data_IF_974444766599
#
_entry.id   IF_974444766599
#
_cell.length_a   1.000
_cell.length_b   1.000
_cell.length_c   1.000
_cell.angle_alpha   90.00
_cell.angle_beta   90.00
_cell.angle_gamma   90.00
#
_symmetry.space_group_name_H-M   'P 1'
#
loop_
_entity.id
_entity.type
_entity.pdbx_description
1 polymer ?
#
# COMPACT_ATOMS: atom_id res chain seq x y z
N UNK A 1 -39.64 -0.53 -12.01
CA UNK A 1 -38.14 0.40 -12.47
C UNK A 1 -37.32 -0.86 -13.34
N UNK A 2 -37.41 -1.77 -13.54
CA UNK A 2 -36.97 -3.15 -13.92
C UNK A 2 -36.84 -3.76 -15.05
N UNK A 3 -36.39 -2.73 -16.14
CA UNK A 3 -36.37 -3.36 -17.19
C UNK A 3 -34.53 -2.97 -18.15
N UNK A 4 -34.08 -2.48 -16.97
CA UNK A 4 -32.70 -1.83 -17.10
C UNK A 4 -31.67 -3.09 -17.14
N UNK A 5 -32.37 -4.16 -16.23
CA UNK A 5 -30.96 -4.79 -15.21
C UNK A 5 -31.11 -6.13 -16.00
N UNK A 6 -31.84 -6.31 -17.07
CA UNK A 6 -32.35 -7.84 -18.08
C UNK A 6 -30.88 -7.62 -18.89
N UNK A 7 -30.56 -6.61 -19.29
CA UNK A 7 -29.85 -6.43 -20.26
C UNK A 7 -28.05 -6.12 -20.11
N UNK A 8 -27.64 -6.67 -18.75
CA UNK A 8 -26.31 -6.76 -18.52
C UNK A 8 -25.87 -8.16 -18.33
N UNK A 9 -25.33 -8.46 -19.56
CA UNK A 9 -24.35 -9.64 -19.77
C UNK A 9 -24.13 -10.43 -18.95
N UNK A 10 -23.97 -10.44 -17.94
CA UNK A 10 -22.91 -10.54 -17.01
C UNK A 10 -22.73 -11.98 -15.71
N UNK A 11 -23.01 -13.08 -16.79
CA UNK A 11 -23.81 -14.48 -15.95
C UNK A 11 -22.59 -14.99 -15.05
N UNK A 12 -22.68 -14.32 -14.05
CA UNK A 12 -22.37 -14.34 -13.12
C UNK A 12 -23.21 -15.48 -12.24
N UNK A 13 -22.39 -17.18 -12.06
CA UNK A 13 -23.33 -17.80 -11.43
C UNK A 13 -24.06 -17.36 -10.12
N UNK A 14 -25.05 -18.01 -9.95
CA UNK A 14 -25.85 -17.60 -8.96
C UNK A 14 -25.37 -18.17 -7.62
N UNK A 15 -24.69 -19.45 -7.62
CA UNK A 15 -24.23 -20.09 -6.45
C UNK A 15 -23.11 -20.25 -7.19
N UNK A 16 -22.07 -19.82 -5.99
CA UNK A 16 -20.53 -19.73 -5.87
C UNK A 16 -20.21 -20.97 -5.19
N UNK A 17 -19.69 -21.75 -5.68
CA UNK A 17 -18.98 -23.10 -4.96
C UNK A 17 -18.12 -22.95 -3.88
N UNK A 18 -17.29 -21.53 -3.99
CA UNK A 18 -16.02 -21.26 -2.84
C UNK A 18 -16.65 -20.31 -2.03
N UNK A 19 -18.17 -20.09 -1.90
CA UNK A 19 -18.69 -18.97 -0.79
C UNK A 19 -19.79 -20.45 0.63
N UNK A 20 -19.24 -20.43 1.29
CA UNK A 20 -19.61 -21.29 2.50
C UNK A 20 -21.23 -20.94 2.44
N UNK A 21 -21.72 -19.46 2.29
CA UNK A 21 -23.29 -19.27 2.62
C UNK A 21 -23.09 -18.29 1.26
N UNK A 22 -24.17 -18.84 0.29
CA UNK A 22 -24.60 -18.17 -0.66
C UNK A 22 -24.95 -16.81 -0.10
N UNK A 23 -25.20 -15.57 -1.57
CA UNK A 23 -25.97 -14.27 -1.13
C UNK A 23 -27.16 -14.34 -0.98
N UNK A 24 -28.13 -15.32 -1.32
CA UNK A 24 -29.28 -15.59 -1.65
C UNK A 24 -30.20 -16.16 -0.33
N UNK A 25 -29.37 -16.72 0.69
CA UNK A 25 -29.52 -17.30 1.70
C UNK A 25 -29.29 -16.75 2.74
N UNK A 26 -28.65 -15.09 2.87
CA UNK A 26 -28.38 -14.29 4.07
C UNK A 26 -29.44 -13.01 3.50
N UNK A 27 -29.97 -12.92 2.42
CA UNK A 27 -30.52 -11.95 1.69
C UNK A 27 -31.47 -12.50 1.06
N UNK A 28 -32.84 -12.86 1.52
CA UNK A 28 -33.61 -13.34 0.66
C UNK A 28 -34.86 -11.94 -0.26
N UNK A 29 -34.91 -12.23 -1.43
CA UNK A 29 -35.33 -11.44 -2.23
C UNK A 29 -36.36 -10.39 -1.74
N UNK A 30 -36.41 -9.47 -1.93
CA UNK A 30 -37.67 -8.37 -1.26
C UNK A 30 -36.83 -7.04 -0.19
N UNK A 31 -35.74 -7.78 0.55
CA UNK A 31 -35.58 -6.18 1.14
C UNK A 31 -34.31 -5.38 0.28
N UNK A 32 -35.46 -4.81 0.15
CA UNK A 32 -33.86 -3.53 -0.44
C UNK A 32 -33.12 -2.68 0.75
N UNK A 33 -32.65 -3.26 1.18
CA UNK A 33 -31.69 -2.78 1.97
C UNK A 33 -30.50 -1.80 1.34
N UNK A 34 -30.61 -0.73 0.87
CA UNK A 34 -29.50 -0.31 0.00
C UNK A 34 -28.21 -0.99 0.50
N UNK A 35 -27.35 -1.23 -0.46
CA UNK A 35 -26.00 -2.22 -0.31
C UNK A 35 -25.11 -1.35 -0.04
N UNK A 36 -25.08 -0.98 1.26
CA UNK A 36 -24.20 0.04 1.66
C UNK A 36 -23.18 -0.43 1.96
N UNK A 37 -21.52 -0.15 1.51
CA UNK A 37 -20.40 -0.34 1.42
C UNK A 37 -20.11 -0.06 2.84
N UNK A 38 -19.41 -0.71 3.75
CA UNK A 38 -19.32 -0.19 5.10
C UNK A 38 -17.69 0.15 4.42
N UNK A 39 -17.86 1.59 4.91
CA UNK A 39 -15.66 1.89 5.00
C UNK A 39 -15.00 0.99 6.10
N UNK A 40 -13.73 1.15 5.37
CA UNK A 40 -12.64 0.10 6.25
C UNK A 40 -12.57 -0.18 7.87
N UNK A 41 -12.69 1.40 8.01
CA UNK A 41 -13.08 1.63 9.61
C UNK A 41 -14.23 1.64 10.43
N UNK A 42 -15.40 1.40 9.76
CA UNK A 42 -16.77 0.09 10.08
C UNK A 42 -16.33 -0.89 9.82
N UNK A 43 -15.60 -1.59 9.31
CA UNK A 43 -15.52 -3.05 9.20
C UNK A 43 -14.52 -3.34 10.29
N UNK A 44 -13.16 -2.33 10.67
CA UNK A 44 -12.33 -3.09 11.72
C UNK A 44 -13.37 -2.85 12.55
N UNK A 45 -14.14 -1.86 13.38
CA UNK A 45 -14.92 -1.74 14.03
C UNK A 45 -15.85 -2.96 14.45
N UNK A 46 -16.88 -3.57 13.53
CA UNK A 46 -17.63 -4.28 13.40
C UNK A 46 -16.96 -5.85 13.42
N UNK A 47 -15.21 -6.06 13.06
CA UNK A 47 -15.00 -7.46 13.51
C UNK A 47 -14.68 -7.89 15.24
N UNK A 48 -15.22 -8.80 15.61
CA UNK A 48 -14.47 -9.18 16.89
C UNK A 48 -13.26 -10.07 16.75
N UNK A 49 -12.09 -9.34 16.76
CA UNK A 49 -11.11 -9.61 16.52
C UNK A 49 -10.62 -10.89 17.70
N UNK A 50 -11.37 -10.64 19.18
CA UNK A 50 -10.89 -11.70 20.05
C UNK A 50 -11.33 -12.95 19.44
N UNK A 51 -12.43 -13.52 18.56
CA UNK A 51 -12.81 -15.04 18.19
C UNK A 51 -12.20 -15.81 17.04
N UNK A 52 -11.09 -14.82 16.76
CA UNK A 52 -10.59 -15.59 15.68
C UNK A 52 -9.38 -16.02 16.04
N UNK A 53 -8.79 -17.08 15.57
CA UNK A 53 -7.72 -18.19 15.66
C UNK A 53 -6.32 -17.46 15.43
N UNK A 54 -5.60 -16.91 16.01
CA UNK A 54 -3.82 -16.11 16.02
C UNK A 54 -3.32 -16.22 14.93
N UNK A 55 -3.65 -17.50 14.18
CA UNK A 55 -3.11 -18.15 12.89
C UNK A 55 -4.08 -17.31 11.33
N UNK A 56 -4.72 -16.81 12.15
CA UNK A 56 -6.06 -16.56 10.79
C UNK A 56 -5.77 -15.27 10.61
N UNK A 57 -5.37 -14.55 9.15
CA UNK A 57 -4.96 -13.30 8.40
C UNK A 57 -6.22 -12.46 9.16
N UNK A 58 -5.84 -11.03 9.79
CA UNK A 58 -6.84 -10.17 9.75
C UNK A 58 -7.15 -8.67 9.10
N UNK A 59 -7.54 -8.04 9.29
CA UNK A 59 -7.50 -6.61 8.90
C UNK A 59 -6.30 -5.81 9.12
N UNK A 60 -6.26 -6.13 10.05
CA UNK A 60 -4.94 -5.22 10.89
C UNK A 60 -3.84 -6.05 10.81
N UNK A 61 -3.49 -7.30 10.68
CA UNK A 61 -2.26 -8.25 10.59
C UNK A 61 -1.68 -8.91 9.48
N UNK A 62 -2.94 -8.22 8.20
CA UNK A 62 -2.16 -8.43 6.43
C UNK A 62 -1.38 -7.87 6.23
N UNK A 63 -0.48 -7.34 7.22
CA UNK A 63 0.29 -6.58 6.62
C UNK A 63 1.96 -7.13 6.06
N UNK A 64 2.42 -7.39 4.97
CA UNK A 64 3.76 -7.69 4.73
C UNK A 64 4.84 -7.61 5.99
N UNK A 65 5.69 -8.56 6.17
CA UNK A 65 7.10 -8.65 7.00
C UNK A 65 7.51 -7.50 5.95
N UNK A 66 9.10 -7.47 7.15
CA UNK A 66 9.73 -6.43 6.23
C UNK A 66 10.53 -7.50 5.40
N UNK A 67 11.37 -6.56 4.54
CA UNK A 67 11.95 -7.02 3.50
C UNK A 67 13.33 -7.79 4.08
N UNK A 68 13.56 -9.25 4.11
CA UNK A 68 14.83 -9.49 4.36
C UNK A 68 16.21 -9.41 3.41
N UNK A 69 15.89 -9.20 2.28
CA UNK A 69 17.20 -8.73 1.10
C UNK A 69 17.71 -7.56 1.64
N UNK A 70 19.47 -7.25 1.43
CA UNK A 70 19.53 -6.26 1.57
C UNK A 70 19.26 -4.88 0.27
N UNK A 71 19.16 -3.68 0.75
CA UNK A 71 18.55 -3.04 -0.15
C UNK A 71 19.69 -2.29 -1.66
N UNK A 72 19.43 -2.51 -2.03
CA UNK A 72 19.77 -1.55 -3.11
C UNK A 72 20.81 -0.44 -2.84
N UNK A 73 21.78 0.47 -3.37
CA UNK A 73 22.26 1.75 -2.82
C UNK A 73 22.40 2.16 -4.47
N UNK A 74 21.49 2.61 -4.55
CA UNK A 74 21.35 4.05 -5.73
C UNK A 74 21.71 5.67 -5.76
N UNK A 75 22.26 6.08 -6.64
CA UNK A 75 22.51 7.63 -6.77
C UNK A 75 21.20 8.06 -6.29
N UNK A 76 21.34 9.43 -5.31
CA UNK A 76 19.75 10.15 -5.55
C UNK A 76 19.75 10.88 -6.84
N UNK A 77 20.90 11.09 -7.23
CA UNK A 77 20.92 11.90 -8.27
C UNK A 77 20.35 11.26 -9.69
N UNK A 78 21.75 10.29 -10.58
CA UNK A 78 21.08 10.06 -11.60
C UNK A 78 20.70 8.32 -11.56
N UNK A 79 20.44 7.86 -10.94
CA UNK A 79 19.48 6.15 -10.43
C UNK A 79 20.55 5.40 -10.41
N UNK A 80 22.09 5.38 -11.04
CA UNK A 80 22.30 4.18 -10.96
C UNK A 80 23.38 3.85 -10.27
N UNK A 81 23.70 2.57 -10.21
CA UNK A 81 24.07 1.95 -8.42
C UNK A 81 25.26 2.72 -8.06
N UNK A 82 25.27 3.41 -6.93
CA UNK A 82 26.11 4.37 -5.99
C UNK A 82 26.76 3.25 -4.86
N UNK A 83 27.91 3.19 -5.12
CA UNK A 83 28.77 2.35 -3.64
C UNK A 83 29.36 3.29 -2.71
N UNK A 84 29.35 4.88 -3.06
CA UNK A 84 29.64 5.39 -2.58
C UNK A 84 28.60 6.74 -1.65
N UNK A 85 28.65 7.30 -0.28
CA UNK A 85 27.89 8.14 0.12
C UNK A 85 29.05 9.49 0.96
N UNK A 86 28.30 10.70 0.66
CA UNK A 86 29.00 12.24 1.34
C UNK A 86 28.41 11.83 2.65
N UNK A 87 29.71 12.09 3.71
CA UNK A 87 29.34 12.19 4.95
C UNK A 87 28.72 13.87 5.75
N UNK A 88 28.66 14.10 4.79
CA UNK A 88 28.26 15.90 4.94
C UNK A 88 26.68 15.50 4.58
N UNK A 89 26.47 15.84 3.37
CA UNK A 89 25.06 15.79 3.29
C UNK A 89 24.34 14.14 2.87
N UNK A 90 24.96 13.23 3.10
CA UNK A 90 24.38 11.49 3.45
C UNK A 90 23.87 11.12 2.21
N UNK A 91 24.02 12.13 0.94
CA UNK A 91 23.38 11.77 -0.81
C UNK A 91 24.53 10.44 -0.76
N UNK A 92 23.98 9.80 -1.49
CA UNK A 92 24.50 8.01 -2.32
C UNK A 92 24.85 8.77 -3.94
N UNK A 93 26.41 8.32 -4.40
CA UNK A 93 26.80 8.73 -5.54
C UNK A 93 27.60 7.66 -5.98
N UNK A 94 27.55 7.64 -7.68
CA UNK A 94 27.87 6.48 -8.63
C UNK A 94 29.37 7.27 -8.78
N UNK A 95 29.70 8.52 -9.71
CA UNK A 95 30.24 8.91 -10.33
C UNK A 95 31.47 10.38 -9.70
N UNK A 96 32.30 10.83 -10.24
CA UNK A 96 33.12 11.80 -9.09
C UNK A 96 32.27 13.48 -9.37
N UNK A 97 31.82 13.29 -10.91
CA UNK A 97 31.20 14.53 -11.48
C UNK A 97 29.73 14.61 -10.55
N UNK A 98 29.26 13.82 -10.51
CA UNK A 98 28.01 14.03 -9.24
C UNK A 98 28.13 14.32 -7.93
N UNK A 99 29.77 13.95 -7.51
CA UNK A 99 30.25 14.29 -6.36
C UNK A 99 30.21 15.94 -6.03
N UNK A 100 31.15 16.69 -7.51
CA UNK A 100 31.36 17.79 -7.46
C UNK A 100 29.20 18.39 -7.15
N UNK A 101 28.87 18.33 -7.98
CA UNK A 101 27.72 18.99 -8.42
C UNK A 101 27.02 18.24 -6.77
N UNK A 102 26.95 17.73 -6.19
CA UNK A 102 26.29 17.55 -4.49
C UNK A 102 27.06 18.39 -4.05
N UNK A 103 28.54 18.59 -3.90
CA UNK A 103 28.92 19.97 -2.88
C UNK A 103 28.72 21.03 -3.18
N UNK A 104 27.82 21.17 -4.40
CA UNK A 104 27.51 22.67 -4.88
C UNK A 104 26.09 23.15 -4.43
N UNK A 105 25.40 21.58 -3.71
CA UNK A 105 24.02 22.22 -4.05
C UNK A 105 23.52 22.75 -2.67
N UNK A 106 22.73 23.43 -2.58
CA UNK A 106 22.03 24.31 -1.30
C UNK A 106 21.58 22.81 -0.34
N UNK A 107 21.60 23.28 1.10
CA UNK A 107 20.99 22.45 1.75
C UNK A 107 19.37 21.90 1.70
N UNK A 108 18.62 22.87 1.19
CA UNK A 108 17.49 22.53 1.07
C UNK A 108 17.31 21.76 -0.14
N UNK A 109 18.09 21.45 -1.63
CA UNK A 109 17.91 20.33 -2.43
C UNK A 109 18.36 19.14 -1.94
N UNK A 110 19.10 19.49 -1.03
CA UNK A 110 19.83 17.96 -0.16
C UNK A 110 18.66 17.39 0.76
N UNK A 111 17.97 17.91 1.68
CA UNK A 111 16.70 17.75 2.48
C UNK A 111 15.77 17.04 1.05
N UNK A 112 15.60 17.50 0.07
CA UNK A 112 14.57 17.19 -0.69
C UNK A 112 14.92 16.23 -1.28
N UNK A 113 15.80 15.82 -1.69
CA UNK A 113 16.82 14.80 -2.08
C UNK A 113 16.52 13.42 -1.15
N UNK A 114 17.21 13.60 0.33
CA UNK A 114 16.78 12.48 0.96
C UNK A 114 15.30 12.52 1.62
N UNK A 115 14.25 13.01 1.11
CA UNK A 115 13.13 13.11 1.23
C UNK A 115 12.46 11.75 0.59
N UNK A 116 12.81 11.78 -0.78
CA UNK A 116 12.47 10.93 -1.73
C UNK A 116 13.03 9.59 -1.49
N UNK A 117 14.37 9.41 -0.43
CA UNK A 117 13.95 8.07 0.00
C UNK A 117 13.91 7.70 1.02
N UNK A 118 12.85 8.71 2.05
CA UNK A 118 12.64 8.79 3.02
C UNK A 118 14.17 9.10 4.03
N UNK A 119 14.65 9.81 4.13
CA UNK A 119 15.83 9.59 4.78
C UNK A 119 16.29 11.24 5.57
N UNK A 120 15.68 12.29 5.16
CA UNK A 120 15.67 13.48 5.45
C UNK A 120 14.93 13.74 7.25
N UNK A 121 15.74 14.68 7.68
CA UNK A 121 16.10 14.93 8.92
C UNK A 121 14.89 15.83 9.47
N UNK A 122 13.74 15.52 9.36
CA UNK A 122 13.42 16.31 9.99
C UNK A 122 12.97 16.62 11.57
N UNK A 123 13.34 17.59 11.84
CA UNK A 123 13.26 18.07 13.41
C UNK A 123 11.98 18.32 14.00
N UNK A 124 11.86 17.60 15.29
CA UNK A 124 10.23 17.97 15.55
C UNK A 124 10.35 18.55 17.19
#
# INVERSE_FOLDING_TARGET
>A
MEHEVIEAELVLPTHLSFKKVQMYEKFPKGQSRGRHWKHLKQIIQAENYQNYPADEPNYVNIESPPSMHPNKKICDITGYEAPYHDPRTKLRYANTEVFKQIRSLPNEYVQSYLALRNAAVVLR
#
